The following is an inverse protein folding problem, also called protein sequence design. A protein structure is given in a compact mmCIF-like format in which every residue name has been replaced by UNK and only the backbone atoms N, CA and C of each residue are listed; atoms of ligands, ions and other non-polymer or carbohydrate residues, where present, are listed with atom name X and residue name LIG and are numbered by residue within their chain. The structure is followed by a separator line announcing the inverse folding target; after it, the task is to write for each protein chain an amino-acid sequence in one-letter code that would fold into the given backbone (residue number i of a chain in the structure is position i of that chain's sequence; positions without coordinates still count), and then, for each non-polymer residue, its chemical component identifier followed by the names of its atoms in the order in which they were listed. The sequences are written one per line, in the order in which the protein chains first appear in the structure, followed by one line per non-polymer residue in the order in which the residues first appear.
data_IF_481237125317
#
_entry.id   IF_481237125317
#
_cell.length_a   1.000
_cell.length_b   1.000
_cell.length_c   1.000
_cell.angle_alpha   90.00
_cell.angle_beta   90.00
_cell.angle_gamma   90.00
#
_symmetry.space_group_name_H-M   'P 1'
#
loop_
_entity.id
_entity.type
_entity.pdbx_description
1 polymer ?
#
# COMPACT_ATOMS: atom_id res chain seq x y z
N UNK A 1 4.03 25.77 25.13
CA UNK A 1 3.81 24.96 24.90
C UNK A 1 4.44 23.95 23.83
N UNK A 2 4.41 22.36 24.59
CA UNK A 2 5.45 21.85 24.13
C UNK A 2 4.68 20.98 22.67
N UNK A 3 5.07 20.93 21.22
CA UNK A 3 4.59 20.23 20.23
C UNK A 3 4.90 19.23 20.35
N UNK A 4 4.06 18.17 20.70
CA UNK A 4 3.71 16.78 20.82
C UNK A 4 3.55 16.16 18.99
N UNK A 5 5.04 16.70 18.28
CA UNK A 5 5.47 16.08 17.01
C UNK A 5 5.86 14.58 17.23
N UNK A 6 5.59 13.59 16.29
CA UNK A 6 6.34 12.64 16.18
C UNK A 6 7.75 12.73 15.59
N UNK A 7 8.64 12.02 16.35
CA UNK A 7 10.18 12.13 15.46
C UNK A 7 10.38 11.54 14.19
N UNK A 8 11.03 12.66 13.37
CA UNK A 8 11.05 13.06 12.32
C UNK A 8 11.53 11.38 11.27
N UNK A 9 11.72 10.36 12.04
CA UNK A 9 11.42 9.18 11.03
C UNK A 9 10.29 8.02 11.46
N UNK A 10 9.15 8.81 12.17
CA UNK A 10 8.02 8.00 12.41
C UNK A 10 7.06 8.37 12.04
N UNK A 11 6.87 9.76 10.94
CA UNK A 11 6.15 10.75 10.03
C UNK A 11 5.57 9.60 8.92
N UNK A 12 4.73 9.51 8.53
CA UNK A 12 4.07 8.79 7.61
C UNK A 12 4.27 9.75 6.31
N UNK A 13 4.58 9.49 5.17
CA UNK A 13 4.71 10.06 3.82
C UNK A 13 3.40 9.42 2.89
N UNK A 14 3.39 10.16 1.67
CA UNK A 14 2.59 9.33 0.85
C UNK A 14 4.24 8.63 0.19
N UNK A 15 3.12 7.15 -0.47
CA UNK A 15 4.26 6.26 -0.82
C UNK A 15 3.91 6.58 -2.56
N UNK A 16 3.82 5.19 -2.83
CA UNK A 16 3.61 5.02 -4.66
C UNK A 16 2.55 4.73 -5.04
N UNK A 17 1.89 4.96 -5.85
CA UNK A 17 0.45 5.10 -6.38
C UNK A 17 0.65 3.57 -7.90
N UNK A 18 -0.37 2.40 -7.44
CA UNK A 18 -0.51 1.13 -8.41
C UNK A 18 -2.26 1.48 -9.18
N UNK A 19 -2.12 2.08 -10.45
CA UNK A 19 -3.68 2.29 -11.21
C UNK A 19 -3.89 0.76 -11.13
N UNK A 20 -5.64 0.48 -11.48
CA UNK A 20 -6.51 -0.84 -11.90
C UNK A 20 -5.71 -1.11 -13.28
N UNK A 21 -5.50 -2.30 -13.59
CA UNK A 21 -5.54 -2.41 -15.27
C UNK A 21 -7.03 -1.89 -15.78
N UNK A 22 -6.53 -1.44 -16.98
CA UNK A 22 -7.45 -0.07 -17.66
C UNK A 22 -8.82 -1.95 -18.15
N UNK A 23 -9.63 -0.80 -17.70
CA UNK A 23 -11.12 -2.01 -18.36
C UNK A 23 -11.54 -2.29 -16.99
N UNK A 24 -10.94 -2.75 -15.53
CA UNK A 24 -12.14 -2.90 -14.73
C UNK A 24 -13.36 -1.77 -14.38
N UNK A 25 -14.59 -3.01 -14.54
CA UNK A 25 -15.61 -2.05 -13.80
C UNK A 25 -15.49 -2.23 -11.98
N UNK A 26 -15.22 -2.95 -11.63
CA UNK A 26 -15.39 -3.12 -9.83
C UNK A 26 -13.94 -3.14 -9.48
N UNK A 27 -13.52 -2.04 -9.32
CA UNK A 27 -11.86 -1.68 -9.10
C UNK A 27 -11.96 -1.09 -7.22
N UNK A 28 -11.26 -1.40 -6.52
CA UNK A 28 -11.24 -0.97 -4.68
C UNK A 28 -9.59 -0.41 -4.78
N UNK A 29 -9.94 0.03 -4.28
CA UNK A 29 -8.26 0.69 -3.60
C UNK A 29 -7.74 0.54 -2.36
N UNK A 30 -6.62 -0.08 -1.89
CA UNK A 30 -6.06 -0.36 -1.06
C UNK A 30 -4.97 0.65 -0.71
N UNK A 31 -4.84 1.60 0.73
CA UNK A 31 -3.66 2.09 1.23
C UNK A 31 -2.77 1.01 2.31
N UNK A 32 -2.05 0.85 1.73
CA UNK A 32 -1.16 -0.04 2.75
C UNK A 32 0.35 0.51 3.14
N UNK A 33 0.16 0.27 4.74
CA UNK A 33 1.33 0.65 4.99
C UNK A 33 2.12 -0.02 4.89
N UNK A 34 3.48 0.83 4.93
CA UNK A 34 5.14 0.19 3.92
C UNK A 34 6.19 0.55 4.56
N UNK A 35 6.84 -0.01 5.56
CA UNK A 35 7.77 0.32 6.02
C UNK A 35 9.75 -0.63 5.96
N UNK A 36 10.60 0.41 5.26
CA UNK A 36 11.65 -1.22 5.18
C UNK A 36 12.67 -0.59 6.57
N UNK A 37 13.02 -1.35 7.34
CA UNK A 37 13.91 -1.18 8.57
C UNK A 37 15.68 -0.78 7.99
N UNK A 38 15.77 -1.43 6.83
CA UNK A 38 17.01 -1.49 6.52
C UNK A 38 17.02 0.18 5.75
N UNK A 39 16.13 0.71 5.03
CA UNK A 39 16.25 1.70 4.43
C UNK A 39 16.62 2.76 5.06
N UNK A 40 16.66 3.03 6.45
CA UNK A 40 16.50 4.17 6.98
C UNK A 40 15.09 5.04 6.93
N UNK A 41 14.43 4.90 5.59
CA UNK A 41 13.70 5.91 5.40
C UNK A 41 12.11 6.05 6.50
N UNK A 42 11.22 7.08 6.05
CA UNK A 42 10.49 7.11 6.57
C UNK A 42 8.96 5.98 6.59
N UNK A 43 8.37 5.77 7.68
CA UNK A 43 6.80 4.70 6.66
C UNK A 43 6.36 5.76 5.90
N UNK A 44 5.49 4.74 5.14
CA UNK A 44 4.64 5.70 3.87
C UNK A 44 3.83 4.74 3.84
N UNK A 45 3.28 5.08 2.85
CA UNK A 45 1.55 5.04 2.34
C UNK A 45 1.45 4.49 0.96
N UNK A 46 1.53 3.33 0.35
CA UNK A 46 1.31 2.64 -0.52
C UNK A 46 -0.25 2.36 -1.35
N UNK A 47 -0.59 2.52 -2.49
CA UNK A 47 -2.15 2.89 -2.73
C UNK A 47 -1.73 1.91 -4.27
N UNK A 48 -2.57 0.77 -3.90
CA UNK A 48 -2.82 -0.28 -4.68
C UNK A 48 -4.57 -0.41 -5.05
N UNK A 49 -5.03 -0.32 -6.96
CA UNK A 49 -5.75 -0.13 -6.94
C UNK A 49 -6.01 -1.69 -7.43
N UNK A 50 -7.02 -2.62 -7.42
CA UNK A 50 -7.24 -3.82 -7.29
C UNK A 50 -8.88 -4.18 -8.08
N UNK A 51 -8.55 -4.98 -8.91
CA UNK A 51 -9.58 -5.23 -10.17
C UNK A 51 -10.33 -6.55 -9.01
N UNK A 52 -11.61 -6.51 -8.19
CA UNK A 52 -12.36 -6.87 -7.34
C UNK A 52 -12.72 -8.37 -8.26
N UNK A 53 -13.27 -8.10 -9.67
CA UNK A 53 -13.80 -9.59 -10.13
C UNK A 53 -12.72 -10.24 -10.60
N UNK A 54 -11.02 -9.99 -10.37
CA UNK A 54 -10.01 -10.96 -10.79
C UNK A 54 -9.46 -11.29 -9.27
N UNK A 55 -9.73 -11.37 -8.18
CA UNK A 55 -9.66 -11.17 -6.39
C UNK A 55 -10.84 -11.74 -5.99
N UNK A 56 -10.10 -12.80 -5.34
CA UNK A 56 -10.91 -13.35 -3.92
C UNK A 56 -11.61 -12.31 -3.22
N UNK A 57 -12.66 -13.01 -2.48
CA UNK A 57 -13.71 -12.13 -1.92
C UNK A 57 -13.22 -11.40 -0.15
N UNK A 58 -11.89 -11.85 0.41
CA UNK A 58 -11.22 -11.31 1.77
C UNK A 58 -9.82 -10.78 0.84
N UNK A 59 -9.67 -9.60 2.14
CA UNK A 59 -8.69 -8.75 1.97
C UNK A 59 -7.48 -9.79 1.82
N UNK A 60 -6.79 -10.50 2.56
CA UNK A 60 -6.06 -11.37 2.53
C UNK A 60 -5.86 -12.02 0.88
N UNK A 61 -6.50 -12.19 -0.36
CA UNK A 61 -7.00 -12.62 -1.20
C UNK A 61 -6.22 -11.48 -2.34
N UNK A 62 -6.73 -10.16 -1.50
CA UNK A 62 -6.63 -8.76 -2.13
C UNK A 62 -4.61 -8.73 -2.11
N UNK A 63 -3.98 -8.92 -1.12
CA UNK A 63 -2.52 -8.62 -0.44
C UNK A 63 -2.13 -9.50 -0.94
N UNK A 64 -2.25 -11.00 -0.81
CA UNK A 64 -1.70 -12.06 -1.97
C UNK A 64 -1.54 -11.40 -3.22
N UNK A 65 -2.60 -10.77 -4.07
CA UNK A 65 -2.63 -10.57 -5.83
C UNK A 65 -1.52 -9.55 -5.89
N UNK A 66 -1.53 -8.31 -4.94
CA UNK A 66 -0.64 -7.36 -4.67
C UNK A 66 0.76 -7.61 -4.91
N UNK A 67 1.05 -8.77 -3.58
CA UNK A 67 2.38 -9.32 -3.81
C UNK A 67 2.90 -10.19 -4.89
N UNK A 68 1.90 -10.73 -5.97
CA UNK A 68 2.63 -11.78 -6.58
C UNK A 68 2.65 -10.98 -8.10
N UNK A 69 1.92 -10.53 -8.33
CA UNK A 69 1.20 -9.39 -9.62
C UNK A 69 1.70 -7.85 -9.90
N UNK A 70 1.94 -7.40 -8.54
CA UNK A 70 2.11 -6.04 -8.95
C UNK A 70 3.43 -5.62 -8.09
N UNK A 71 3.61 -5.90 -7.02
CA UNK A 71 4.38 -5.53 -5.76
C UNK A 71 5.22 -6.43 -5.34
N UNK A 72 5.88 -7.41 -5.32
CA UNK A 72 6.82 -8.49 -5.00
C UNK A 72 7.55 -8.03 -3.79
N UNK A 73 7.91 -6.44 -3.51
CA UNK A 73 8.66 -6.29 -2.30
C UNK A 73 7.46 -5.77 -0.80
N UNK A 74 6.07 -6.75 -1.32
CA UNK A 74 5.44 -6.30 -0.31
C UNK A 74 5.35 -7.15 0.91
N UNK A 75 5.75 -6.76 1.82
CA UNK A 75 6.17 -7.50 2.83
C UNK A 75 5.21 -7.42 4.30
#
# INVERSE_FOLDING_TARGET
MAEFRLPKNSRITKGKHFDAARGSANTRTFAVYRYDPDSGENPRVDTYEIDMDNCGPMVLDALIKIKNEVDPTLT
#
